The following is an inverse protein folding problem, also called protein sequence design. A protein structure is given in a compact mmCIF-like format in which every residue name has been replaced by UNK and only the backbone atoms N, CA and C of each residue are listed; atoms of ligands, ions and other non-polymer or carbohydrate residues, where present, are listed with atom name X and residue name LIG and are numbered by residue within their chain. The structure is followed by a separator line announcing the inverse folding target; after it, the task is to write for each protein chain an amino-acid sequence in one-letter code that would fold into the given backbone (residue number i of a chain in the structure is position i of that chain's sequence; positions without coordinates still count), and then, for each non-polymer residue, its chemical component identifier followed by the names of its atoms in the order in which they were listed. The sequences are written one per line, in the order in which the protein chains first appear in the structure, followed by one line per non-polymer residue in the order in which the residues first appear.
data_IF_447376457736
#
_entry.id   IF_447376457736
#
_cell.length_a   1.000
_cell.length_b   1.000
_cell.length_c   1.000
_cell.angle_alpha   90.00
_cell.angle_beta   90.00
_cell.angle_gamma   90.00
#
_symmetry.space_group_name_H-M   'P 1'
#
loop_
_entity.id
_entity.type
_entity.pdbx_description
1 polymer ?
#
# COMPACT_ATOMS: atom_id res chain seq x y z
N UNK A 1 -12.67 19.03 -7.18
CA UNK A 1 -12.34 18.81 -5.67
C UNK A 1 -11.26 18.78 -5.50
N UNK A 2 -10.21 18.96 -4.10
CA UNK A 2 -9.01 18.76 -4.16
C UNK A 2 -8.72 17.49 -3.00
N UNK A 3 -8.32 16.78 -3.69
CA UNK A 3 -8.12 15.46 -2.74
C UNK A 3 -7.10 15.29 -1.42
N UNK A 4 -7.37 15.03 -0.73
CA UNK A 4 -6.93 14.95 0.45
C UNK A 4 -5.13 14.45 0.97
N UNK A 5 -4.23 15.41 1.09
CA UNK A 5 -2.96 14.49 1.33
C UNK A 5 -2.11 14.62 2.37
N UNK A 6 -1.79 13.69 2.62
CA UNK A 6 -1.21 12.87 4.06
C UNK A 6 0.36 12.10 3.63
N UNK A 7 0.86 12.83 5.25
CA UNK A 7 2.01 12.66 5.53
C UNK A 7 2.77 10.80 5.66
N UNK A 8 3.61 10.42 5.66
CA UNK A 8 4.24 8.84 5.62
C UNK A 8 3.83 8.49 6.66
N UNK A 9 3.34 8.61 7.97
CA UNK A 9 2.86 8.38 8.98
C UNK A 9 0.95 8.17 8.41
N UNK A 10 0.29 8.65 8.06
CA UNK A 10 -0.90 9.08 8.13
C UNK A 10 -1.10 8.11 6.73
N UNK A 11 -0.55 8.32 5.90
CA UNK A 11 -0.22 7.02 4.41
C UNK A 11 -0.33 5.46 5.23
N UNK A 12 0.79 5.02 5.82
CA UNK A 12 1.39 4.16 6.55
C UNK A 12 -0.29 3.18 7.47
N UNK A 13 -0.46 4.20 8.25
CA UNK A 13 -1.69 4.27 9.20
C UNK A 13 -2.81 3.86 8.01
N UNK A 14 -3.38 4.81 7.13
CA UNK A 14 -3.75 4.32 6.15
C UNK A 14 -4.24 3.21 5.36
N UNK A 15 -3.03 2.93 5.23
CA UNK A 15 -2.79 1.39 4.26
C UNK A 15 -2.77 0.16 5.25
N UNK A 16 -3.06 0.50 6.40
CA UNK A 16 -3.16 -0.07 7.67
C UNK A 16 -1.95 -1.35 7.68
N UNK A 17 -0.63 -0.56 7.38
CA UNK A 17 0.80 -1.00 7.87
C UNK A 17 1.19 -0.82 8.90
N UNK A 18 0.86 -0.44 10.26
CA UNK A 18 1.05 -0.62 11.30
C UNK A 18 0.03 -2.21 12.20
N UNK A 19 -0.51 -2.75 11.32
CA UNK A 19 -1.12 -3.66 11.85
C UNK A 19 0.09 -4.94 11.38
N UNK A 20 0.94 -4.73 10.60
CA UNK A 20 2.54 -5.42 10.82
C UNK A 20 3.60 -5.21 11.54
N UNK A 21 3.29 -4.55 12.42
CA UNK A 21 4.23 -4.18 13.14
C UNK A 21 3.61 -2.98 14.35
N UNK A 22 3.28 -3.93 15.34
CA UNK A 22 2.62 -2.94 16.31
C UNK A 22 3.52 -2.38 17.21
N UNK A 23 3.01 -0.76 17.39
CA UNK A 23 4.14 -0.43 18.31
C UNK A 23 5.12 -0.07 17.94
N UNK A 24 5.27 0.25 16.20
CA UNK A 24 6.62 0.54 15.48
C UNK A 24 6.18 1.24 14.16
N UNK A 25 6.16 2.57 14.76
CA UNK A 25 5.11 3.64 13.43
C UNK A 25 6.33 4.11 12.72
N UNK A 26 7.68 3.95 12.94
CA UNK A 26 9.08 3.65 12.04
C UNK A 26 9.20 2.40 11.25
N UNK A 27 8.83 1.34 11.88
CA UNK A 27 8.67 0.27 11.01
C UNK A 27 7.80 0.28 9.88
N UNK A 28 6.46 0.91 10.52
CA UNK A 28 5.55 0.75 8.91
C UNK A 28 5.47 1.99 8.43
N UNK A 29 6.18 3.20 8.67
CA UNK A 29 6.47 4.30 7.73
C UNK A 29 7.54 3.36 6.61
N UNK A 30 8.87 2.52 7.18
CA UNK A 30 9.64 1.88 6.07
C UNK A 30 9.03 1.20 5.70
N UNK A 31 8.53 0.71 5.67
CA UNK A 31 7.43 -0.54 5.11
C UNK A 31 7.06 0.31 3.62
N UNK A 32 6.28 1.49 4.07
CA UNK A 32 5.77 2.33 3.32
C UNK A 32 6.79 2.76 2.29
N UNK A 33 7.88 3.16 2.56
CA UNK A 33 9.30 3.37 1.87
C UNK A 33 9.76 2.22 0.66
N UNK A 34 9.63 1.24 1.37
CA UNK A 34 9.80 -0.06 0.20
C UNK A 34 9.03 -0.36 -0.56
N UNK A 35 7.37 0.16 -0.87
CA UNK A 35 6.29 0.44 -1.48
C UNK A 35 6.68 1.16 -3.06
N UNK A 36 7.12 2.79 -2.01
CA UNK A 36 7.36 3.63 -3.11
C UNK A 36 9.32 3.61 -3.86
N UNK A 37 10.06 2.54 -3.01
CA UNK A 37 11.05 2.44 -4.09
C UNK A 37 11.19 1.11 -5.06
N UNK A 38 9.88 0.20 -4.30
CA UNK A 38 9.59 -0.72 -5.64
C UNK A 38 8.73 0.04 -6.50
N UNK A 39 8.41 1.60 -6.64
CA UNK A 39 7.75 1.31 -7.71
C UNK A 39 6.18 1.49 -7.58
N UNK A 40 5.49 0.65 -6.94
CA UNK A 40 4.19 0.54 -6.47
C UNK A 40 3.48 1.25 -5.97
N UNK A 41 4.24 2.42 -5.35
CA UNK A 41 3.15 3.75 -4.24
C UNK A 41 4.04 4.95 -5.11
N UNK A 42 3.30 6.08 -5.42
CA UNK A 42 3.52 7.17 -6.03
C UNK A 42 3.48 7.76 -5.11
N UNK A 43 4.61 8.89 -4.91
CA UNK A 43 4.38 10.05 -3.67
C UNK A 43 4.55 11.28 -4.37
N UNK A 44 3.80 12.89 -4.09
CA UNK A 44 4.22 13.70 -4.65
C UNK A 44 5.45 13.98 -4.48
N UNK A 45 6.38 14.70 -5.35
CA UNK A 45 7.24 15.04 -5.83
C UNK A 45 6.86 16.85 -5.22
N UNK A 46 8.48 16.74 -5.19
CA UNK A 46 8.55 18.18 -4.71
C UNK A 46 8.33 18.78 -3.36
N UNK A 47 7.51 17.97 -2.71
CA UNK A 47 7.24 18.75 -0.65
C UNK A 47 8.23 18.30 0.23
N UNK A 48 9.12 18.82 -0.09
CA UNK A 48 10.37 18.62 1.11
C UNK A 48 11.11 16.93 1.01
N UNK A 49 11.80 17.13 2.25
CA UNK A 49 12.49 15.67 2.38
C UNK A 49 11.33 14.43 2.06
N UNK A 50 10.16 14.73 3.11
CA UNK A 50 9.15 13.59 3.30
C UNK A 50 8.37 13.48 2.03
N UNK A 51 7.69 12.30 1.76
CA UNK A 51 7.08 11.89 0.73
C UNK A 51 5.42 12.29 1.73
N UNK A 52 4.94 12.73 0.38
CA UNK A 52 3.65 12.82 0.62
C UNK A 52 2.22 12.11 -0.25
N UNK A 53 1.13 12.12 0.01
CA UNK A 53 0.36 10.95 -0.68
C UNK A 53 -1.11 11.05 -1.24
N UNK A 54 -1.55 11.29 -2.72
CA UNK A 54 -2.62 12.07 -2.40
C UNK A 54 -3.30 10.28 -1.92
N UNK A 55 -4.94 10.54 -1.14
CA UNK A 55 -5.89 9.19 -1.01
C UNK A 55 -5.91 8.75 -2.30
N UNK A 56 -6.09 9.29 -3.26
CA UNK A 56 -6.32 8.52 -4.47
C UNK A 56 -5.30 7.40 -5.25
N UNK A 57 -4.42 8.12 -4.69
CA UNK A 57 -3.08 6.83 -4.97
C UNK A 57 -2.85 5.98 -4.35
N UNK A 58 -3.39 5.71 -2.51
CA UNK A 58 -3.75 4.93 -1.51
C UNK A 58 -4.63 4.48 -2.30
N UNK A 59 -5.90 4.77 -2.40
CA UNK A 59 -6.92 3.79 -2.82
C UNK A 59 -6.75 3.27 -4.17
N UNK A 60 -6.14 3.06 -5.13
CA UNK A 60 -5.35 2.98 -6.22
C UNK A 60 -4.72 1.92 -5.96
N UNK A 61 -3.72 1.84 -5.10
CA UNK A 61 -2.46 1.01 -4.54
C UNK A 61 -3.69 -0.29 -3.99
N UNK A 62 -4.38 0.31 -2.89
CA UNK A 62 -4.84 -0.82 -2.16
C UNK A 62 -5.82 -1.66 -3.10
N UNK A 63 -6.90 -1.25 -4.05
CA UNK A 63 -7.67 -1.74 -5.04
C UNK A 63 -6.72 -3.28 -5.61
N UNK A 64 -5.29 -2.78 -6.13
CA UNK A 64 -4.42 -3.24 -7.17
C UNK A 64 -3.99 -4.34 -6.17
N UNK A 65 -4.13 -4.21 -4.53
CA UNK A 65 -3.35 -5.29 -3.80
C UNK A 65 -4.82 -6.35 -3.78
N UNK A 66 -5.74 -5.93 -3.68
CA UNK A 66 -7.15 -6.40 -3.25
C UNK A 66 -6.51 -7.56 -4.61
N UNK A 67 -7.10 -6.63 -5.91
CA UNK A 67 -7.44 -7.77 -6.96
C UNK A 67 -6.17 -8.85 -7.23
N UNK A 68 -4.97 -8.05 -6.71
CA UNK A 68 -3.66 -9.22 -6.83
C UNK A 68 -3.86 -10.88 -6.09
N UNK A 69 -4.40 -10.31 -4.64
CA UNK A 69 -4.79 -11.58 -3.85
C UNK A 69 -5.55 -12.43 -4.53
N UNK A 70 -7.09 -11.78 -4.72
CA UNK A 70 -8.27 -12.54 -5.36
C UNK A 70 -7.77 -13.26 -6.26
N UNK A 71 -7.01 -12.60 -7.42
CA UNK A 71 -6.40 -13.43 -8.61
C UNK A 71 -5.20 -14.87 -8.12
N UNK A 72 -4.63 -14.64 -7.37
CA UNK A 72 -3.70 -15.72 -6.27
C UNK A 72 -4.73 -16.59 -5.72
N UNK A 73 -5.82 -16.71 -5.33
CA UNK A 73 -6.66 -17.42 -4.55
C UNK A 73 -7.51 -17.75 -5.36
N UNK A 74 -7.84 -17.72 -6.83
CA UNK A 74 -8.73 -18.32 -7.91
C UNK A 74 -7.86 -19.32 -8.80
N UNK A 75 -6.21 -18.72 -8.62
CA UNK A 75 -5.04 -19.81 -9.40
C UNK A 75 -5.21 -21.20 -8.73
N UNK A 76 -5.38 -21.08 -7.39
CA UNK A 76 -4.89 -22.02 -6.14
C UNK A 76 -6.86 -23.45 -6.50
N UNK A 77 -7.42 -22.37 -7.13
CA UNK A 77 -8.98 -23.50 -7.33
C UNK A 77 -9.04 -24.50 -8.32
N UNK A 78 -8.44 -24.57 -9.01
CA UNK A 78 -8.17 -25.11 -10.07
C UNK A 78 -6.72 -26.78 -10.56
N UNK A 79 -6.99 -27.30 -9.54
CA UNK A 79 -6.12 -28.44 -8.89
C UNK A 79 -6.63 -29.63 -7.92
N UNK A 80 -7.98 -30.27 -8.79
CA UNK A 80 -8.36 -31.29 -8.30
C UNK A 80 -9.10 -31.76 -9.49
N UNK A 81 -8.63 -32.70 -10.39
CA UNK A 81 -9.38 -33.33 -10.86
C UNK A 81 -9.36 -35.13 -10.37
N UNK A 82 -10.66 -35.57 -9.35
CA UNK A 82 -10.49 -36.75 -8.94
C UNK A 82 -9.40 -37.99 -9.84
N UNK A 83 -9.40 -38.85 -9.21
CA UNK A 83 -8.39 -39.88 -9.45
C UNK A 83 -8.89 -40.87 -8.28
#
# INVERSE_FOLDING_TARGET
MTTPILTNAEAARWLRLDDDYPGDPAAATRALHRLVRAGRLRPLRGVGPSYRFHVDELERFARAETERVDAASDSHAEGSPAS
#
